data_IF_912047840839
#
_entry.id   IF_912047840839
#
_cell.length_a   1.000
_cell.length_b   1.000
_cell.length_c   1.000
_cell.angle_alpha   90.00
_cell.angle_beta   90.00
_cell.angle_gamma   90.00
#
_symmetry.space_group_name_H-M   'P 1'
#
loop_
_entity.id
_entity.type
_entity.pdbx_description
1 polymer ?
#
# COMPACT_ATOMS: atom_id res chain seq x y z
N UNK A 1 23.77 2.82 11.61
CA UNK A 1 22.44 2.69 11.67
C UNK A 1 22.00 1.61 11.12
N UNK A 2 20.94 0.64 11.53
CA UNK A 2 20.75 -0.09 11.12
C UNK A 2 19.55 0.05 9.78
N UNK A 3 20.25 -0.49 8.53
CA UNK A 3 18.70 -0.23 7.96
C UNK A 3 17.58 -0.99 8.25
N UNK A 4 16.64 -0.59 9.08
CA UNK A 4 14.94 -1.56 8.98
C UNK A 4 14.75 -1.82 7.79
N UNK A 5 14.47 -3.27 7.64
CA UNK A 5 14.19 -3.57 6.28
C UNK A 5 12.50 -3.80 6.14
N UNK A 6 12.40 -2.75 5.60
CA UNK A 6 10.39 -3.37 5.33
C UNK A 6 10.32 -4.40 4.35
N UNK A 7 9.56 -5.27 4.58
CA UNK A 7 8.88 -6.38 4.32
C UNK A 7 7.32 -6.07 4.12
N UNK A 8 7.09 -6.06 2.85
CA UNK A 8 5.64 -6.06 2.55
C UNK A 8 4.75 -7.36 2.54
N UNK A 9 3.60 -7.52 2.52
CA UNK A 9 3.31 -8.46 2.84
C UNK A 9 2.86 -8.58 1.50
N UNK A 10 2.12 -7.78 0.86
CA UNK A 10 1.60 -7.62 -0.44
C UNK A 10 2.16 -6.45 -1.24
N UNK A 11 2.69 -7.09 -3.04
CA UNK A 11 3.01 -6.02 -4.22
C UNK A 11 2.02 -5.72 -4.95
N UNK A 12 1.64 -4.58 -4.90
CA UNK A 12 0.92 -4.17 -6.08
C UNK A 12 1.15 -2.86 -7.39
N UNK A 13 1.01 -3.03 -8.70
CA UNK A 13 1.28 -2.54 -9.35
C UNK A 13 -0.13 -1.42 -9.82
N UNK A 14 -0.36 -0.40 -9.73
CA UNK A 14 -1.36 0.14 -9.97
C UNK A 14 -0.90 0.78 -11.44
N UNK A 15 -2.21 0.76 -11.66
CA UNK A 15 -2.42 1.46 -13.85
C UNK A 15 -3.34 2.41 -13.48
N UNK A 16 -3.31 3.56 -14.52
CA UNK A 16 -4.27 4.15 -14.74
C UNK A 16 -5.90 3.36 -15.42
N UNK A 17 -5.74 2.78 -15.40
CA UNK A 17 -7.03 1.80 -15.22
C UNK A 17 -7.60 1.73 -14.27
N UNK A 18 -6.82 1.05 -13.21
CA UNK A 18 -7.07 0.81 -12.11
C UNK A 18 -6.65 1.53 -10.90
N UNK A 19 -7.31 2.63 -10.11
CA UNK A 19 -7.04 3.58 -9.27
C UNK A 19 -6.22 2.85 -8.02
N UNK A 20 -5.34 3.11 -7.04
CA UNK A 20 -4.86 2.71 -6.10
C UNK A 20 -5.90 1.99 -5.18
N UNK A 21 -7.33 3.30 -4.73
CA UNK A 21 -8.27 2.65 -4.07
C UNK A 21 -8.73 1.51 -4.04
N UNK A 22 -9.26 1.23 -5.74
CA UNK A 22 -9.94 0.29 -5.79
C UNK A 22 -9.30 -0.99 -5.58
N UNK A 23 -7.84 -0.59 -6.21
CA UNK A 23 -7.06 -2.60 -5.66
C UNK A 23 -7.12 -2.73 -4.38
N UNK A 24 -7.07 -1.45 -3.38
CA UNK A 24 -6.69 -1.63 -1.75
C UNK A 24 -8.37 -1.91 -1.20
N UNK A 25 -9.30 -1.45 -1.60
CA UNK A 25 -10.86 -1.94 -1.28
C UNK A 25 -11.15 -3.96 -1.55
N UNK A 26 -10.30 -4.06 -2.94
CA UNK A 26 -10.33 -5.59 -3.30
C UNK A 26 -9.90 -6.46 -2.24
N UNK A 27 -8.41 -5.91 -2.14
CA UNK A 27 -7.79 -6.54 -1.12
C UNK A 27 -7.95 -6.83 -0.05
N UNK A 28 -8.56 -5.95 0.78
CA UNK A 28 -9.38 -5.92 1.98
C UNK A 28 -10.57 -6.16 2.10
N UNK A 29 -11.46 -6.15 1.24
CA UNK A 29 -12.87 -6.83 0.76
C UNK A 29 -13.61 -5.48 1.36
N UNK A 30 -13.65 -4.73 1.84
CA UNK A 30 -14.59 -3.54 2.16
C UNK A 30 -14.23 -2.46 1.58
N UNK A 31 -15.21 -1.60 1.33
CA UNK A 31 -14.58 -0.05 0.77
C UNK A 31 -13.44 0.57 1.63
N UNK A 32 -12.72 0.82 1.62
CA UNK A 32 -11.71 1.81 2.24
C UNK A 32 -11.04 2.99 1.32
N UNK A 33 -10.20 3.99 2.01
CA UNK A 33 -9.84 4.52 1.86
C UNK A 33 -8.53 5.15 1.87
N UNK A 34 -7.63 5.89 1.90
CA UNK A 34 -6.38 6.56 2.12
C UNK A 34 -6.37 6.77 3.18
N UNK A 35 -6.94 7.35 4.53
CA UNK A 35 -7.44 7.66 5.95
C UNK A 35 -7.02 5.85 6.49
N UNK A 36 -7.71 4.98 5.76
CA UNK A 36 -7.82 4.12 6.50
C UNK A 36 -6.30 2.91 6.70
N UNK A 37 -5.10 3.84 5.71
CA UNK A 37 -3.68 3.42 5.85
C UNK A 37 -2.93 4.14 6.32
N UNK A 38 -1.66 4.41 6.71
CA UNK A 38 -0.57 5.07 7.17
C UNK A 38 0.63 4.66 6.49
N UNK A 39 1.20 5.58 5.66
CA UNK A 39 2.34 5.35 4.46
C UNK A 39 3.58 5.17 5.65
N UNK A 40 4.52 4.04 5.42
CA UNK A 40 5.89 3.57 6.59
C UNK A 40 7.10 3.78 5.57
N UNK A 41 6.34 3.96 4.23
CA UNK A 41 7.55 4.24 2.86
C UNK A 41 6.99 5.11 2.03
N UNK A 42 7.50 6.50 1.54
CA UNK A 42 6.98 7.09 0.59
C UNK A 42 8.40 7.36 -0.58
N UNK A 43 8.21 6.45 -1.62
CA UNK A 43 9.92 7.21 -2.49
C UNK A 43 8.95 7.59 -3.63
N UNK A 44 9.84 7.69 -5.22
CA UNK A 44 9.37 8.33 -6.27
C UNK A 44 8.69 7.05 -6.66
N UNK A 45 9.18 5.78 -7.01
CA UNK A 45 8.58 5.15 -7.91
C UNK A 45 7.84 4.07 -6.84
N UNK A 46 7.95 4.07 -5.40
CA UNK A 46 7.25 3.21 -5.16
C UNK A 46 7.19 3.60 -3.50
N UNK A 47 5.92 3.46 -2.68
CA UNK A 47 5.21 3.89 -1.70
C UNK A 47 4.72 2.23 -1.13
N UNK A 48 4.70 2.14 0.01
CA UNK A 48 4.48 1.13 1.17
C UNK A 48 3.57 2.05 1.92
N UNK A 49 2.57 1.33 2.37
CA UNK A 49 1.00 1.40 3.28
C UNK A 49 0.90 0.21 4.14
N UNK A 50 0.58 0.96 5.64
CA UNK A 50 0.41 -0.24 6.61
C UNK A 50 -1.67 0.16 6.71
N UNK A 51 -1.67 -0.90 6.62
CA UNK A 51 -3.48 -0.79 7.23
C UNK A 51 -3.45 -0.88 8.24
N UNK A 52 -4.68 -0.02 8.84
CA UNK A 52 -4.36 0.48 10.45
C UNK A 52 -5.62 -0.32 10.96
N UNK A 53 -6.49 -1.62 10.67
CA UNK A 53 -7.41 -2.47 10.86
C UNK A 53 -6.57 -3.55 10.91
N UNK A 54 -5.90 -3.86 10.08
CA UNK A 54 -5.39 -5.63 9.50
C UNK A 54 -3.33 -5.55 10.02
N UNK A 55 -3.28 -4.44 10.38
CA UNK A 55 -2.01 -4.33 10.14
C UNK A 55 -1.23 -5.01 8.88
N UNK A 56 -1.96 -4.75 7.85
CA UNK A 56 -1.15 -5.09 6.51
C UNK A 56 -0.61 -4.58 5.93
N UNK A 57 0.70 -4.64 5.46
CA UNK A 57 1.98 -4.24 4.66
C UNK A 57 1.64 -4.14 3.51
N UNK A 58 1.22 -3.25 2.63
CA UNK A 58 1.32 -2.92 1.23
C UNK A 58 1.81 -2.22 0.37
N UNK A 59 3.23 -2.75 -0.64
CA UNK A 59 3.87 -1.59 -1.35
C UNK A 59 2.99 -1.96 -2.56
N UNK A 60 3.27 -0.63 -3.22
CA UNK A 60 2.66 0.06 -4.75
C UNK A 60 3.67 0.43 -5.08
N UNK A 61 3.95 -0.20 -6.64
CA UNK A 61 4.38 1.46 -7.51
C UNK A 61 3.54 2.47 -8.85
N UNK A 62 4.18 3.28 -8.71
CA UNK A 62 3.16 4.62 -9.62
C UNK A 62 3.56 4.32 -11.10
N UNK A 63 3.89 3.34 -11.52
CA UNK A 63 4.34 3.10 -13.49
C UNK A 63 3.14 2.11 -13.83
#
# INVERSE_FOLDING_TARGET
MKSERIIADIVLKVSPETPLCHLLSKLVGKMVTLYDFVYIYKGEDIATLKHLDSDLIISYTLK
#
